data_IF_483154097102
#
_entry.id   IF_483154097102
#
_cell.length_a   1.000
_cell.length_b   1.000
_cell.length_c   1.000
_cell.angle_alpha   90.00
_cell.angle_beta   90.00
_cell.angle_gamma   90.00
#
_symmetry.space_group_name_H-M   'P 1'
#
loop_
_entity.id
_entity.type
_entity.pdbx_description
1 polymer ?
#
# COMPACT_ATOMS: atom_id res chain seq x y z
N UNK A 1 -34.23 -1.00 11.98
CA UNK A 1 -33.11 -0.18 11.06
C UNK A 1 -32.03 -0.49 11.77
N UNK A 2 -31.24 -1.32 11.07
CA UNK A 2 -29.64 -1.60 11.58
C UNK A 2 -28.69 -0.98 11.44
N UNK A 3 -28.54 -0.40 12.46
CA UNK A 3 -27.28 0.65 12.30
C UNK A 3 -26.12 -0.35 12.28
N UNK A 4 -25.61 -0.37 11.27
CA UNK A 4 -24.29 -1.17 10.84
C UNK A 4 -23.21 0.14 10.90
N UNK A 5 -22.91 -0.35 12.23
CA UNK A 5 -22.00 0.69 13.28
C UNK A 5 -20.33 0.33 11.80
N UNK A 6 -20.56 1.33 10.98
CA UNK A 6 -18.97 1.13 10.21
C UNK A 6 -18.05 1.30 11.02
N UNK A 7 -17.28 0.55 11.52
CA UNK A 7 -16.04 0.33 12.34
C UNK A 7 -15.32 1.47 11.37
N UNK A 8 -14.93 2.85 12.11
CA UNK A 8 -14.40 3.66 10.95
C UNK A 8 -12.47 3.02 10.56
N UNK A 9 -12.68 2.39 9.59
CA UNK A 9 -11.45 1.90 9.58
C UNK A 9 -10.29 2.58 9.76
N UNK A 10 -9.82 2.21 10.68
CA UNK A 10 -8.14 2.72 11.26
C UNK A 10 -7.80 2.93 9.90
N UNK A 11 -7.48 4.47 9.71
CA UNK A 11 -6.48 5.06 8.73
C UNK A 11 -5.26 5.03 9.26
N UNK A 12 -4.09 4.51 8.33
CA UNK A 12 -2.64 4.39 9.41
C UNK A 12 -1.58 5.40 7.91
N UNK A 13 -1.17 5.96 8.81
CA UNK A 13 0.05 6.63 8.19
C UNK A 13 0.76 6.14 6.99
N UNK A 14 0.76 6.39 5.62
CA UNK A 14 1.57 5.76 4.93
C UNK A 14 2.98 5.71 5.04
N UNK A 15 3.46 5.42 5.99
CA UNK A 15 5.00 5.21 6.14
C UNK A 15 5.58 4.38 5.30
N UNK A 16 6.81 4.01 5.06
CA UNK A 16 7.90 3.10 4.43
C UNK A 16 7.50 1.71 5.13
N UNK A 17 7.56 2.13 6.61
CA UNK A 17 7.61 1.21 7.61
C UNK A 17 6.27 0.54 7.69
N UNK A 18 5.17 1.15 7.61
CA UNK A 18 4.28 0.22 7.26
C UNK A 18 3.66 0.07 6.12
N UNK A 19 3.73 0.69 4.70
CA UNK A 19 4.36 -0.59 3.34
C UNK A 19 4.94 -1.73 4.09
N UNK A 20 6.14 -1.68 4.39
CA UNK A 20 7.28 -2.71 4.15
C UNK A 20 6.28 -4.05 4.77
N UNK A 21 6.20 -3.32 6.23
CA UNK A 21 4.94 -4.43 7.24
C UNK A 21 3.78 -5.24 6.63
N UNK A 22 3.20 -3.90 5.03
CA UNK A 22 2.10 -4.89 4.84
C UNK A 22 2.60 -5.96 3.55
N UNK A 23 3.45 -5.46 2.81
CA UNK A 23 3.96 -6.31 1.67
C UNK A 23 4.85 -7.70 2.10
N UNK A 24 5.19 -7.55 3.22
CA UNK A 24 6.03 -8.59 4.17
C UNK A 24 4.94 -9.66 4.80
N UNK A 25 3.33 -9.25 4.72
CA UNK A 25 2.31 -10.00 5.16
C UNK A 25 2.07 -10.53 3.76
N UNK A 26 1.76 -9.47 2.56
CA UNK A 26 0.78 -10.00 1.35
C UNK A 26 1.77 -10.72 0.67
N UNK A 27 3.02 -10.23 0.58
CA UNK A 27 3.74 -10.82 -0.49
C UNK A 27 4.52 -12.18 -0.21
N UNK A 28 4.50 -13.29 -1.14
CA UNK A 28 5.53 -14.60 -1.01
C UNK A 28 7.09 -14.15 -0.47
N UNK A 29 7.42 -15.12 0.55
CA UNK A 29 8.57 -15.06 1.12
C UNK A 29 9.71 -14.45 0.38
N UNK A 30 10.17 -12.95 1.20
CA UNK A 30 11.37 -12.04 0.64
C UNK A 30 11.14 -10.67 0.01
N UNK A 31 9.64 -10.92 -0.92
CA UNK A 31 9.42 -9.72 -1.35
C UNK A 31 9.40 -8.27 -0.87
N UNK A 32 10.23 -7.70 -0.20
CA UNK A 32 10.11 -6.32 0.16
C UNK A 32 10.38 -5.53 -0.87
N UNK A 33 9.41 -4.05 -0.46
CA UNK A 33 9.18 -2.83 -1.47
C UNK A 33 10.25 -2.07 -2.26
N UNK A 34 10.65 -2.47 -3.20
CA UNK A 34 11.54 -1.05 -3.24
C UNK A 34 11.48 0.46 -3.36
N UNK A 35 12.81 1.36 -3.22
CA UNK A 35 12.59 2.65 -3.00
C UNK A 35 11.06 3.40 -3.89
N UNK A 36 11.28 3.09 -5.16
CA UNK A 36 10.59 3.29 -5.91
C UNK A 36 8.83 2.60 -5.69
N UNK A 37 8.75 1.74 -5.18
CA UNK A 37 7.48 1.48 -4.97
C UNK A 37 6.98 2.00 -3.99
N UNK A 38 7.77 1.81 -3.17
CA UNK A 38 7.23 2.96 -1.71
C UNK A 38 6.99 4.47 -1.96
N UNK A 39 8.09 5.08 -2.36
CA UNK A 39 7.81 6.12 -3.36
C UNK A 39 6.58 6.52 -3.86
N UNK A 40 5.88 5.53 -5.34
CA UNK A 40 4.75 5.07 -6.04
C UNK A 40 3.61 5.19 -5.00
N UNK A 41 3.76 4.13 -3.66
CA UNK A 41 2.83 4.01 -2.90
C UNK A 41 2.62 5.46 -2.09
N UNK A 42 3.60 5.87 -2.03
CA UNK A 42 3.26 7.48 -0.66
C UNK A 42 2.30 8.45 -1.64
N UNK A 43 3.02 8.88 -2.58
CA UNK A 43 2.12 9.46 -4.04
C UNK A 43 0.63 9.40 -4.15
N UNK A 44 0.32 8.26 -4.27
CA UNK A 44 -0.81 7.30 -4.64
C UNK A 44 -1.75 7.40 -3.30
N UNK A 45 -1.22 6.55 -2.28
CA UNK A 45 -1.64 6.91 -1.01
C UNK A 45 -2.43 7.92 -0.33
N UNK A 46 -1.45 9.39 -0.24
CA UNK A 46 -1.17 10.53 0.12
C UNK A 46 -0.73 10.01 1.77
N UNK A 47 -1.33 11.16 2.62
CA UNK A 47 -0.85 10.67 4.00
C UNK A 47 -0.89 9.43 5.21
N UNK A 48 -2.28 9.17 4.85
CA UNK A 48 -3.22 9.16 5.62
C UNK A 48 -3.98 7.96 4.57
N UNK A 49 -3.98 6.39 4.85
CA UNK A 49 -5.15 5.30 3.83
C UNK A 49 -5.10 4.20 5.07
N UNK A 50 -6.24 3.61 4.90
CA UNK A 50 -7.13 2.46 5.33
C UNK A 50 -5.48 1.39 5.54
N UNK A 51 -5.93 0.20 6.33
CA UNK A 51 -4.86 -1.00 5.78
C UNK A 51 -5.24 -1.28 4.55
N UNK A 52 -6.93 -1.98 4.12
CA UNK A 52 -7.46 -2.00 3.37
C UNK A 52 -6.70 -1.85 2.17
N UNK A 53 -6.98 0.16 2.29
CA UNK A 53 -5.98 0.52 0.80
C UNK A 53 -4.35 0.20 0.63
N UNK A 54 -3.54 0.29 1.86
CA UNK A 54 -2.75 -0.30 1.48
C UNK A 54 -2.62 -1.23 1.02
N UNK A 55 -2.98 -2.28 1.22
CA UNK A 55 -2.94 -3.87 1.19
C UNK A 55 -3.12 -4.12 -0.53
N UNK A 56 -4.45 -3.22 -0.94
CA UNK A 56 -4.81 -3.53 -2.19
C UNK A 56 -3.51 -2.93 -3.26
N UNK A 57 -3.54 -1.72 -2.64
CA UNK A 57 -1.94 -0.86 -3.82
C UNK A 57 -0.82 -1.43 -3.62
N UNK A 58 -0.25 -1.66 -2.44
CA UNK A 58 0.94 -2.64 -2.55
C UNK A 58 1.22 -4.14 -3.35
N UNK A 59 0.13 -5.15 -3.45
CA UNK A 59 -0.53 -6.06 -4.46
C UNK A 59 -0.71 -5.40 -5.65
N UNK A 60 -1.02 -4.30 -5.66
CA UNK A 60 -1.30 -3.80 -7.69
C UNK A 60 0.22 -3.09 -7.86
N UNK A 61 0.46 -2.62 -6.83
CA UNK A 61 1.82 -2.13 -7.27
C UNK A 61 3.17 -3.21 -8.29
N UNK A 62 2.69 -4.15 -7.48
CA UNK A 62 3.65 -5.27 -8.02
C UNK A 62 3.20 -6.12 -9.62
N UNK A 63 2.14 -5.20 -10.04
CA UNK A 63 1.72 -5.97 -11.19
C UNK A 63 1.70 -4.74 -12.41
N UNK A 64 2.55 -3.32 -11.71
CA UNK A 64 2.87 -2.20 -12.52
C UNK A 64 3.75 -2.46 -13.51
N UNK A 65 4.38 -2.02 -15.08
CA UNK A 65 4.91 -2.03 -15.88
C UNK A 65 6.14 -1.19 -15.02
N UNK A 66 6.37 -1.34 -14.32
CA UNK A 66 7.72 0.06 -13.80
C UNK A 66 8.71 0.45 -14.62
N UNK A 67 9.01 -0.34 -15.55
CA UNK A 67 9.91 -0.19 -17.26
C UNK A 67 9.06 1.05 -17.55
N UNK A 68 8.22 1.56 -17.82
CA UNK A 68 7.41 2.47 -18.33
C UNK A 68 7.00 3.71 -17.34
N UNK A 69 6.66 3.41 -16.16
CA UNK A 69 6.53 4.60 -15.05
C UNK A 69 7.81 5.07 -14.88
N UNK A 70 9.01 4.64 -14.91
CA UNK A 70 9.98 4.92 -14.11
C UNK A 70 11.17 5.80 -15.35
N UNK A 71 11.08 5.27 -16.70
CA UNK A 71 12.44 5.63 -17.89
C UNK A 71 11.75 7.12 -18.52
N UNK A 72 10.80 7.91 -17.42
CA UNK A 72 10.78 9.18 -18.10
C UNK A 72 11.87 9.97 -17.14
#
# INVERSE_FOLDING_TARGET
MSEKVTKASKTVTVSERNLQSAALRLLPKHNKLVSTEVDYLRRVLGDRATQQQIDEKVLQVRKLPWSEIVAD
#
